data_IF_920317918616
#
_entry.id   IF_920317918616
#
_cell.length_a   1.000
_cell.length_b   1.000
_cell.length_c   1.000
_cell.angle_alpha   90.00
_cell.angle_beta   90.00
_cell.angle_gamma   90.00
#
_symmetry.space_group_name_H-M   'P 1'
#
loop_
_entity.id
_entity.type
_entity.pdbx_description
1 polymer ?
#
# COMPACT_ATOMS: atom_id res chain seq x y z
N UNK A 1 -60.30 -71.99 -24.91
CA UNK A 1 -61.25 -70.76 -23.74
C UNK A 1 -61.18 -69.02 -24.02
N UNK A 2 -62.07 -68.64 -24.81
CA UNK A 2 -63.28 -67.92 -24.48
C UNK A 2 -62.11 -66.45 -23.33
N UNK A 3 -62.74 -65.59 -23.84
CA UNK A 3 -63.51 -64.46 -24.41
C UNK A 3 -63.29 -62.80 -23.66
N UNK A 4 -63.41 -61.81 -25.12
CA UNK A 4 -63.37 -60.47 -24.57
C UNK A 4 -64.18 -60.06 -23.76
N UNK A 5 -63.36 -58.93 -23.31
CA UNK A 5 -63.78 -57.36 -23.55
C UNK A 5 -64.56 -56.93 -22.90
N UNK A 6 -64.47 -55.30 -22.55
CA UNK A 6 -65.62 -54.13 -22.47
C UNK A 6 -66.28 -54.07 -21.32
N UNK A 7 -66.02 -52.63 -21.09
CA UNK A 7 -66.57 -51.29 -20.66
C UNK A 7 -68.07 -50.90 -20.64
N UNK A 8 -68.18 -50.09 -19.40
CA UNK A 8 -69.42 -49.16 -19.52
C UNK A 8 -68.85 -48.45 -18.22
N UNK A 9 -69.11 -47.13 -17.79
CA UNK A 9 -69.89 -45.71 -18.16
C UNK A 9 -71.29 -45.26 -17.08
N UNK A 10 -71.77 -44.10 -16.96
CA UNK A 10 -72.26 -43.68 -16.42
C UNK A 10 -73.24 -43.31 -14.64
N UNK A 11 -72.28 -42.04 -14.49
CA UNK A 11 -73.16 -41.46 -14.08
C UNK A 11 -74.71 -40.94 -13.30
N UNK A 12 -74.90 -40.45 -12.53
CA UNK A 12 -76.03 -39.57 -12.00
C UNK A 12 -75.69 -38.90 -10.90
N UNK A 13 -75.89 -37.65 -10.66
CA UNK A 13 -76.58 -36.28 -11.05
C UNK A 13 -76.56 -35.43 -9.97
N UNK A 14 -77.21 -34.17 -10.22
CA UNK A 14 -77.20 -32.94 -9.71
C UNK A 14 -76.18 -31.65 -8.98
N UNK A 15 -76.31 -30.80 -10.05
CA UNK A 15 -76.93 -29.25 -9.81
C UNK A 15 -76.53 -28.39 -8.86
N UNK A 16 -76.02 -27.36 -9.07
CA UNK A 16 -75.41 -25.97 -8.38
C UNK A 16 -75.96 -25.14 -7.82
N UNK A 17 -75.43 -24.07 -7.15
CA UNK A 17 -75.34 -22.66 -8.24
C UNK A 17 -74.06 -21.66 -7.61
N UNK A 18 -73.48 -20.88 -8.63
CA UNK A 18 -72.93 -20.01 -8.89
C UNK A 18 -72.80 -18.98 -7.88
N UNK A 19 -71.60 -18.12 -7.31
CA UNK A 19 -71.18 -16.99 -6.80
C UNK A 19 -69.79 -16.72 -7.51
N UNK A 20 -69.79 -15.52 -7.58
CA UNK A 20 -69.02 -14.25 -8.03
C UNK A 20 -67.62 -14.21 -7.99
N UNK A 21 -66.46 -14.38 -8.74
CA UNK A 21 -64.99 -13.80 -8.56
C UNK A 21 -64.84 -12.95 -7.92
N UNK A 22 -63.50 -13.08 -7.38
CA UNK A 22 -62.31 -12.01 -7.26
C UNK A 22 -61.06 -12.30 -7.60
N UNK A 23 -60.80 -11.39 -8.66
CA UNK A 23 -59.51 -11.92 -9.09
C UNK A 23 -58.54 -11.30 -7.84
N UNK A 24 -57.57 -11.85 -7.65
CA UNK A 24 -56.18 -11.26 -6.99
C UNK A 24 -54.91 -12.11 -7.45
N UNK A 25 -53.98 -11.00 -7.86
CA UNK A 25 -52.86 -11.77 -7.99
C UNK A 25 -51.98 -11.96 -7.33
N UNK A 26 -51.41 -13.18 -7.95
CA UNK A 26 -50.04 -13.85 -6.74
C UNK A 26 -49.09 -13.62 -7.89
N UNK A 27 -48.13 -12.87 -8.10
CA UNK A 27 -47.08 -12.41 -8.66
C UNK A 27 -46.47 -11.58 -7.66
N UNK A 28 -45.84 -12.55 -6.66
CA UNK A 28 -45.12 -12.45 -5.73
C UNK A 28 -44.19 -12.67 -4.92
N UNK A 29 -43.56 -14.35 -5.50
CA UNK A 29 -43.09 -15.45 -4.91
C UNK A 29 -41.69 -15.90 -5.68
N UNK A 30 -41.82 -14.91 -7.09
CA UNK A 30 -40.35 -14.77 -7.72
C UNK A 30 -39.07 -14.08 -6.94
N UNK A 31 -39.71 -12.57 -6.70
CA UNK A 31 -38.93 -11.39 -5.95
C UNK A 31 -37.92 -12.40 -5.09
N UNK A 32 -38.39 -12.85 -4.39
CA UNK A 32 -37.85 -13.47 -3.21
C UNK A 32 -36.28 -14.25 -3.66
N UNK A 33 -36.88 -15.23 -4.49
CA UNK A 33 -35.72 -16.08 -4.94
C UNK A 33 -34.55 -14.87 -5.39
N UNK A 34 -34.88 -14.14 -6.57
CA UNK A 34 -33.65 -13.19 -7.55
C UNK A 34 -33.24 -12.41 -6.16
N UNK A 35 -33.75 -11.55 -5.18
CA UNK A 35 -32.84 -11.32 -3.88
C UNK A 35 -32.56 -11.99 -3.34
N UNK A 36 -32.22 -13.11 -3.03
CA UNK A 36 -31.53 -14.42 -1.99
C UNK A 36 -30.50 -14.02 -3.24
N UNK A 37 -30.30 -14.93 -4.51
CA UNK A 37 -29.20 -14.52 -5.74
C UNK A 37 -28.71 -13.42 -5.35
N UNK A 38 -28.97 -12.21 -5.81
CA UNK A 38 -28.42 -11.34 -5.42
C UNK A 38 -27.93 -10.99 -4.30
N UNK A 39 -27.96 -11.25 -2.76
CA UNK A 39 -27.74 -11.11 -1.54
C UNK A 39 -26.72 -12.43 -1.38
N UNK A 40 -26.75 -13.17 -1.78
CA UNK A 40 -25.41 -14.17 -1.53
C UNK A 40 -24.46 -13.94 -2.63
N UNK A 41 -24.64 -13.35 -3.87
CA UNK A 41 -23.75 -12.88 -5.03
C UNK A 41 -22.56 -11.82 -4.31
N UNK A 42 -23.40 -10.66 -3.79
CA UNK A 42 -23.33 -9.71 -2.67
C UNK A 42 -22.32 -10.29 -1.52
N UNK A 43 -22.53 -11.22 -1.04
CA UNK A 43 -22.12 -11.80 -0.03
C UNK A 43 -20.78 -12.04 -0.74
N UNK A 44 -20.44 -13.12 -1.51
CA UNK A 44 -19.44 -13.82 -2.11
C UNK A 44 -18.38 -12.56 -1.95
N UNK A 45 -18.88 -11.93 -3.32
CA UNK A 45 -17.92 -10.42 -3.65
C UNK A 45 -17.63 -9.59 -2.88
N UNK A 46 -18.23 -9.51 -1.32
CA UNK A 46 -17.44 -8.78 -0.36
C UNK A 46 -16.71 -9.71 0.37
N UNK A 47 -16.73 -11.22 0.41
CA UNK A 47 -16.03 -12.07 1.12
C UNK A 47 -14.72 -12.59 -0.03
N UNK A 48 -14.78 -12.19 -1.05
CA UNK A 48 -13.80 -12.38 -1.97
C UNK A 48 -13.12 -11.22 -1.59
N UNK A 49 -13.89 -9.93 -2.65
CA UNK A 49 -12.64 -8.99 -2.47
C UNK A 49 -12.57 -8.01 -1.12
N UNK A 50 -12.76 -8.75 0.19
CA UNK A 50 -12.21 -8.03 1.57
C UNK A 50 -11.51 -8.74 2.32
N UNK A 51 -10.98 -10.11 1.39
CA UNK A 51 -9.34 -10.40 2.03
C UNK A 51 -8.22 -10.02 1.16
N UNK A 52 -7.97 -9.13 0.45
CA UNK A 52 -6.75 -8.14 -0.10
C UNK A 52 -6.77 -6.73 0.54
N UNK A 53 -6.71 -7.33 1.57
CA UNK A 53 -5.11 -6.24 2.86
C UNK A 53 -5.80 -4.62 3.28
N UNK A 54 -4.90 -3.79 3.85
CA UNK A 54 -4.11 -5.01 5.40
C UNK A 54 -4.52 -4.68 6.57
N UNK A 55 -3.91 -5.67 7.36
CA UNK A 55 -3.46 -5.92 8.81
C UNK A 55 -3.22 -4.62 9.06
N UNK A 56 -3.59 -2.86 9.22
CA UNK A 56 -3.42 -1.87 10.12
C UNK A 56 -4.95 -1.58 10.54
N UNK A 57 -4.69 -0.76 12.04
CA UNK A 57 -5.60 -0.34 12.70
C UNK A 57 -6.75 -0.51 12.43
N UNK A 58 -7.12 -1.15 13.74
CA UNK A 58 -8.72 -1.06 14.60
C UNK A 58 -9.13 0.13 14.45
N UNK A 59 -10.63 0.67 13.66
CA UNK A 59 -11.35 1.09 14.24
C UNK A 59 -12.47 0.81 14.75
N UNK A 60 -12.61 0.72 16.08
CA UNK A 60 -13.69 0.28 17.14
C UNK A 60 -14.84 1.70 16.86
N UNK A 61 -16.02 1.04 16.21
CA UNK A 61 -16.65 1.70 16.70
C UNK A 61 -17.97 1.04 17.92
N UNK A 62 -18.10 2.12 18.54
CA UNK A 62 -18.80 2.03 20.18
C UNK A 62 -20.19 0.85 20.09
N UNK A 63 -20.04 -0.35 20.73
CA UNK A 63 -21.27 -0.77 21.09
C UNK A 63 -21.05 -1.13 22.28
N UNK A 64 -21.97 -0.29 22.78
CA UNK A 64 -22.62 -0.19 24.57
C UNK A 64 -23.30 -1.60 25.05
N UNK A 65 -22.39 -2.37 25.85
CA UNK A 65 -23.23 -2.45 27.18
C UNK A 65 -23.21 -4.35 27.17
N UNK A 66 -23.00 -5.24 27.43
CA UNK A 66 -23.33 -6.21 28.61
C UNK A 66 -21.92 -7.39 28.66
N UNK A 67 -21.87 -6.87 29.98
CA UNK A 67 -21.08 -8.21 30.59
C UNK A 67 -19.95 -8.63 30.63
N UNK A 68 -18.90 -8.39 31.54
CA UNK A 68 -17.63 -8.82 31.69
C UNK A 68 -17.60 -10.37 32.32
N UNK A 69 -16.52 -11.21 31.50
CA UNK A 69 -15.47 -11.62 32.27
C UNK A 69 -14.69 -11.24 32.07
N UNK A 70 -13.98 -11.31 33.98
CA UNK A 70 -12.89 -11.12 34.40
C UNK A 70 -11.92 -11.66 33.05
N UNK A 71 -11.18 -11.38 32.27
CA UNK A 71 -10.02 -12.18 31.37
C UNK A 71 -9.16 -11.42 32.10
N UNK A 72 -8.18 -12.18 32.57
CA UNK A 72 -6.92 -11.63 32.51
C UNK A 72 -6.43 -11.07 30.90
N UNK A 73 -6.73 -10.36 30.35
CA UNK A 73 -5.86 -10.11 29.27
C UNK A 73 -4.82 -9.74 30.10
N UNK A 74 -3.54 -10.56 29.54
CA UNK A 74 -2.04 -10.46 29.09
C UNK A 74 -2.10 -8.97 28.14
N UNK A 75 -1.65 -8.06 29.13
CA UNK A 75 -1.30 -6.72 28.31
C UNK A 75 -0.13 -7.05 27.58
N UNK A 76 -0.61 -6.32 26.16
CA UNK A 76 0.46 -6.62 25.13
C UNK A 76 1.48 -5.77 25.62
N UNK A 77 2.62 -5.93 24.90
CA UNK A 77 3.49 -5.12 25.44
C UNK A 77 3.55 -3.51 24.69
N UNK A 78 4.01 -2.89 25.29
CA UNK A 78 3.91 -1.37 25.25
C UNK A 78 4.59 -0.91 23.90
N UNK A 79 5.05 -1.38 22.57
CA UNK A 79 5.47 -1.11 21.88
C UNK A 79 6.16 0.11 21.21
N UNK A 80 5.09 1.30 21.44
CA UNK A 80 5.13 2.72 21.12
C UNK A 80 5.81 3.26 22.30
N UNK A 81 5.49 2.84 23.03
CA UNK A 81 6.30 3.55 24.94
C UNK A 81 7.81 3.30 24.73
N UNK A 82 8.01 1.50 24.08
CA UNK A 82 9.50 0.93 24.05
C UNK A 82 10.14 1.82 23.10
N UNK A 83 9.92 2.28 21.63
CA UNK A 83 10.28 2.81 20.86
C UNK A 83 10.89 4.37 21.15
N UNK A 84 9.72 4.81 21.59
CA UNK A 84 10.65 6.07 22.19
C UNK A 84 11.69 6.22 23.44
N UNK A 85 11.13 5.14 24.72
CA UNK A 85 12.27 4.69 25.07
C UNK A 85 13.53 4.45 24.69
N UNK A 86 13.51 3.56 23.76
CA UNK A 86 14.93 3.13 23.29
C UNK A 86 15.13 4.12 22.45
N UNK A 87 14.90 4.95 21.54
CA UNK A 87 15.55 5.94 20.92
C UNK A 87 15.73 7.45 22.01
N UNK A 88 15.70 7.79 22.90
CA UNK A 88 15.90 8.63 23.92
C UNK A 88 16.94 7.79 24.34
N UNK A 89 17.07 6.78 24.80
CA UNK A 89 18.45 5.69 25.22
C UNK A 89 19.98 5.79 24.01
N UNK A 90 19.56 5.64 23.22
CA UNK A 90 20.34 5.47 22.01
C UNK A 90 21.01 6.99 21.71
N UNK A 91 20.12 7.81 21.76
CA UNK A 91 20.71 9.59 21.80
C UNK A 91 21.66 9.39 23.03
N UNK A 92 21.44 9.07 23.99
CA UNK A 92 22.28 9.33 25.34
C UNK A 92 23.39 8.44 25.44
N UNK A 93 23.38 7.32 24.60
CA UNK A 93 24.28 6.27 25.07
C UNK A 93 25.30 6.45 23.61
N UNK A 94 25.03 7.01 22.66
CA UNK A 94 26.10 6.95 21.69
C UNK A 94 26.37 8.75 21.70
N UNK A 95 25.95 9.45 21.85
CA UNK A 95 26.61 11.02 22.37
C UNK A 95 27.87 10.47 23.29
N UNK A 96 28.85 10.34 23.06
CA UNK A 96 30.28 10.35 24.50
C UNK A 96 31.02 11.26 24.64
N UNK A 97 30.50 12.58 24.28
CA UNK A 97 31.07 13.97 24.53
C UNK A 97 31.42 14.33 25.70
N UNK A 98 30.66 14.06 26.56
CA UNK A 98 30.91 14.64 28.21
C UNK A 98 30.25 13.10 28.72
N UNK A 99 31.03 12.04 29.05
CA UNK A 99 31.23 11.24 30.01
C UNK A 99 30.13 11.38 31.15
N UNK A 100 30.17 12.30 31.78
CA UNK A 100 29.84 12.64 33.43
C UNK A 100 28.43 12.67 33.04
N UNK A 101 27.92 14.05 32.07
CA UNK A 101 26.82 14.19 32.00
C UNK A 101 26.17 12.90 31.58
N UNK A 102 26.81 12.20 30.44
CA UNK A 102 26.06 11.00 30.07
C UNK A 102 25.89 9.49 31.26
N UNK A 103 26.86 9.47 32.14
CA UNK A 103 26.49 8.55 32.92
C UNK A 103 25.62 8.98 33.51
N UNK A 104 25.08 9.90 34.07
CA UNK A 104 24.20 10.64 35.29
C UNK A 104 22.39 10.49 34.45
N UNK A 105 23.07 10.72 33.09
CA UNK A 105 21.66 10.43 32.24
C UNK A 105 21.05 8.92 32.20
N UNK A 106 22.44 8.41 31.85
CA UNK A 106 21.79 6.95 31.53
C UNK A 106 21.32 5.88 32.66
N UNK A 107 21.08 6.80 34.01
CA UNK A 107 21.02 5.82 35.22
C UNK A 107 19.66 5.80 34.66
N UNK A 108 18.81 6.62 34.29
CA UNK A 108 17.30 7.10 33.95
C UNK A 108 16.76 5.72 33.12
N UNK A 109 17.73 4.46 32.40
CA UNK A 109 17.26 3.88 32.03
C UNK A 109 17.42 2.18 32.26
N UNK A 110 18.04 2.56 33.54
CA UNK A 110 18.70 0.73 34.02
C UNK A 110 18.29 0.82 35.84
N UNK A 111 18.53 -0.39 35.75
CA UNK A 111 17.95 -0.61 37.51
C UNK A 111 19.01 0.21 38.16
N UNK A 112 18.77 0.18 39.40
CA UNK A 112 19.87 0.87 40.43
C UNK A 112 20.81 0.11 40.33
N UNK A 113 22.21 0.93 40.38
CA UNK A 113 23.67 0.17 40.43
C UNK A 113 23.94 -0.43 38.84
N UNK A 114 23.26 -0.59 37.77
CA UNK A 114 23.48 -1.09 36.57
C UNK A 114 24.21 -0.17 35.71
N UNK A 115 24.50 0.54 35.74
CA UNK A 115 25.02 2.03 34.54
C UNK A 115 26.45 1.54 34.28
N UNK A 116 27.44 0.74 34.92
CA UNK A 116 28.77 -0.51 34.81
C UNK A 116 28.49 -0.99 33.64
N UNK A 117 27.68 -1.36 33.19
CA UNK A 117 27.57 -2.18 31.54
C UNK A 117 27.30 -1.20 30.71
N UNK A 118 27.23 0.23 30.68
CA UNK A 118 26.93 0.57 29.51
C UNK A 118 28.14 1.89 29.60
N UNK A 119 29.74 1.58 30.18
CA UNK A 119 30.78 2.50 29.89
C UNK A 119 31.16 2.31 28.59
N UNK A 120 31.50 3.97 28.03
CA UNK A 120 32.15 3.59 27.19
C UNK A 120 33.48 4.81 27.08
N UNK A 121 34.78 4.69 26.31
CA UNK A 121 35.36 6.05 26.63
C UNK A 121 35.20 7.11 25.88
N UNK A 122 35.49 8.78 26.40
CA UNK A 122 34.88 9.71 25.74
C UNK A 122 35.44 9.77 24.04
N UNK A 123 34.74 10.32 23.66
CA UNK A 123 35.07 10.82 22.06
C UNK A 123 34.95 9.50 21.65
N UNK A 124 34.60 8.08 22.00
CA UNK A 124 34.69 6.70 21.32
C UNK A 124 33.40 6.92 20.07
N UNK A 125 32.12 7.23 20.29
CA UNK A 125 31.10 7.23 19.88
C UNK A 125 30.21 8.35 19.41
N UNK A 126 29.83 8.73 18.20
CA UNK A 126 28.40 9.81 18.13
C UNK A 126 27.67 9.03 17.12
N UNK A 127 26.38 9.43 17.50
CA UNK A 127 25.47 9.00 16.74
C UNK A 127 24.40 10.04 16.23
N UNK A 128 24.12 9.93 15.08
CA UNK A 128 23.46 11.03 14.13
C UNK A 128 22.22 9.75 13.35
N UNK A 129 21.35 10.66 12.60
CA UNK A 129 20.10 10.28 12.22
C UNK A 129 19.50 9.33 12.91
N UNK A 130 19.19 9.53 14.09
CA UNK A 130 18.81 8.34 14.94
C UNK A 130 17.29 7.88 14.12
N UNK A 131 16.61 6.72 14.58
CA UNK A 131 15.44 6.42 13.91
C UNK A 131 15.46 5.16 14.21
N UNK A 132 14.04 4.57 14.59
CA UNK A 132 13.25 3.62 15.38
C UNK A 132 12.78 2.60 14.03
N UNK A 133 13.31 1.75 13.68
CA UNK A 133 12.95 0.68 12.26
C UNK A 133 12.34 -0.76 12.70
N UNK A 134 12.65 -0.97 13.85
CA UNK A 134 11.62 -2.27 14.57
C UNK A 134 11.73 -2.54 15.99
N UNK A 135 10.35 -3.09 16.14
CA UNK A 135 10.29 -3.68 17.82
C UNK A 135 10.17 -5.20 17.93
N UNK A 136 11.01 -6.11 18.00
CA UNK A 136 10.81 -7.31 18.12
C UNK A 136 10.48 -7.93 19.35
N UNK A 137 9.03 -7.63 19.75
CA UNK A 137 8.10 -8.46 20.77
C UNK A 137 8.93 -9.95 21.00
N UNK A 138 9.17 -9.81 22.04
CA UNK A 138 9.62 -11.60 22.78
C UNK A 138 8.88 -12.28 23.09
N UNK A 139 8.31 -11.42 24.26
CA UNK A 139 7.15 -12.17 25.38
C UNK A 139 6.27 -10.66 25.83
N UNK A 140 5.49 -11.03 26.59
CA UNK A 140 3.98 -10.31 27.55
C UNK A 140 5.14 -8.52 27.90
N UNK A 141 6.55 -8.98 28.22
CA UNK A 141 7.08 -8.26 29.20
C UNK A 141 8.61 -7.43 28.31
N UNK A 142 8.90 -8.34 27.04
CA UNK A 142 10.22 -8.09 27.31
C UNK A 142 10.49 -7.67 25.28
N UNK A 143 10.97 -6.78 25.12
CA UNK A 143 11.07 -6.38 23.14
C UNK A 143 12.07 -6.59 23.24
N UNK A 144 12.98 -6.28 21.80
CA UNK A 144 14.37 -6.05 21.18
C UNK A 144 13.62 -4.56 20.31
N UNK A 145 14.48 -3.19 20.38
CA UNK A 145 14.03 -2.39 19.75
C UNK A 145 15.27 -2.03 18.94
N UNK A 146 15.13 -1.55 17.56
CA UNK A 146 16.26 -1.57 16.83
C UNK A 146 16.04 -0.20 16.31
N UNK A 147 17.26 0.31 16.55
CA UNK A 147 17.80 1.58 16.61
C UNK A 147 18.57 1.94 15.28
N UNK A 148 18.20 2.95 14.10
CA UNK A 148 19.03 3.02 12.75
C UNK A 148 19.82 4.52 13.09
N UNK A 149 21.12 4.30 13.39
CA UNK A 149 22.05 5.42 13.54
C UNK A 149 23.08 5.18 12.14
N UNK A 150 24.08 6.66 12.15
CA UNK A 150 25.13 6.85 11.71
C UNK A 150 26.19 6.92 12.81
N UNK A 151 26.72 6.18 13.45
CA UNK A 151 27.76 6.03 14.23
C UNK A 151 29.07 6.53 13.93
N UNK A 152 29.62 7.08 14.04
CA UNK A 152 31.32 7.93 13.54
C UNK A 152 30.63 8.21 12.29
N UNK A 153 29.71 8.48 11.38
CA UNK A 153 29.13 8.55 9.77
C UNK A 153 29.12 7.20 9.40
N UNK A 154 29.28 6.05 10.02
CA UNK A 154 29.26 4.67 9.23
C UNK A 154 27.17 4.56 9.61
N UNK A 155 26.75 4.08 8.42
CA UNK A 155 25.29 3.36 8.75
C UNK A 155 25.73 2.40 9.94
N UNK A 156 24.82 1.95 11.00
CA UNK A 156 24.80 0.83 12.15
C UNK A 156 23.20 0.70 12.35
N UNK A 157 23.23 0.06 13.21
CA UNK A 157 21.79 -0.29 14.31
C UNK A 157 22.36 -0.48 15.46
N UNK A 158 21.51 0.07 16.11
CA UNK A 158 21.65 -0.94 18.18
C UNK A 158 20.54 -1.20 18.08
N UNK A 159 20.72 -2.25 18.93
CA UNK A 159 20.05 -3.30 19.22
C UNK A 159 19.82 -2.94 20.97
N UNK A 160 18.47 -2.72 21.35
CA UNK A 160 17.93 -1.79 23.08
C UNK A 160 17.09 -2.76 23.12
N UNK A 161 17.53 -3.92 24.38
CA UNK A 161 16.49 -4.85 24.87
C UNK A 161 15.67 -4.11 25.90
N UNK A 162 14.40 -4.03 26.10
CA UNK A 162 13.42 -3.63 26.70
C UNK A 162 12.97 -4.62 28.00
N UNK A 163 12.54 -4.10 28.83
CA UNK A 163 11.54 -4.78 29.40
C UNK A 163 10.22 -3.87 30.15
N UNK A 164 9.16 -4.32 30.07
CA UNK A 164 7.79 -3.64 30.57
C UNK A 164 7.23 -4.02 31.55
N UNK A 165 7.06 -3.50 32.58
CA UNK A 165 6.11 -3.51 33.75
C UNK A 165 4.45 -2.43 33.40
N UNK A 166 4.06 -3.07 33.13
CA UNK A 166 2.56 -1.65 33.16
C UNK A 166 3.25 -0.67 32.17
N UNK A 167 3.48 0.65 32.47
CA UNK A 167 3.55 2.12 31.75
C UNK A 167 5.06 2.13 32.07
N UNK A 168 5.98 1.25 33.44
CA UNK A 168 7.49 1.16 33.18
C UNK A 168 8.28 0.81 32.66
N UNK A 169 9.24 0.97 32.01
CA UNK A 169 10.40 0.16 31.06
C UNK A 169 11.59 1.15 31.47
N UNK A 170 12.55 -0.16 31.41
CA UNK A 170 14.01 -0.48 31.42
C UNK A 170 14.69 -1.55 30.91
N UNK A 171 15.93 -0.92 30.62
CA UNK A 171 16.70 -2.02 30.01
C UNK A 171 16.49 -3.12 30.33
N UNK A 172 16.39 -4.13 29.84
CA UNK A 172 16.90 -5.69 30.38
C UNK A 172 18.06 -6.13 30.18
N UNK A 173 18.95 -5.70 29.35
CA UNK A 173 20.36 -6.18 29.14
C UNK A 173 21.09 -4.94 28.53
N UNK A 174 22.77 -5.22 28.25
CA UNK A 174 23.27 -4.50 27.42
C UNK A 174 22.57 -4.60 26.03
N UNK A 175 23.21 -3.24 25.23
CA UNK A 175 22.72 -2.98 24.15
C UNK A 175 23.92 -3.49 23.21
N UNK A 176 23.36 -3.79 21.69
CA UNK A 176 24.27 -4.05 20.67
C UNK A 176 24.30 -3.76 19.52
N UNK A 177 25.85 -2.93 19.02
CA UNK A 177 26.24 -2.51 17.89
C UNK A 177 25.95 -3.20 16.70
N UNK A 178 25.79 -3.08 15.48
CA UNK A 178 25.36 -4.23 14.78
C UNK A 178 25.93 -3.38 12.99
N UNK A 179 25.82 -3.89 12.03
CA UNK A 179 26.21 -3.22 11.03
C UNK A 179 24.76 -2.96 9.92
N UNK A 180 24.26 -2.18 9.75
CA UNK A 180 23.80 -1.99 8.81
C UNK A 180 23.62 -3.21 7.81
N UNK A 181 21.75 -3.62 7.41
CA UNK A 181 21.57 -4.72 6.23
C UNK A 181 22.54 -3.85 5.20
N UNK A 182 22.75 -5.41 4.69
CA UNK A 182 23.70 -5.61 3.18
C UNK A 182 22.29 -4.88 1.66
N UNK A 183 22.89 -4.11 1.03
CA UNK A 183 22.13 -3.69 0.07
C UNK A 183 21.47 -5.34 -0.63
N UNK A 184 20.74 -5.29 -1.14
CA UNK A 184 19.96 -6.30 -1.33
C UNK A 184 20.33 -6.19 -3.49
N UNK A 185 20.63 -7.35 -3.89
CA UNK A 185 20.53 -8.05 -5.01
C UNK A 185 19.22 -7.43 -5.74
N UNK A 186 19.26 -6.49 -6.87
CA UNK A 186 17.45 -6.91 -7.52
C UNK A 186 17.90 -8.10 -9.02
N UNK A 187 17.02 -9.13 -8.74
CA UNK A 187 16.72 -9.84 -9.83
C UNK A 187 16.58 -9.47 -11.28
N UNK A 188 17.30 -9.77 -12.60
CA UNK A 188 17.63 -9.08 -12.96
C UNK A 188 15.94 -9.08 -14.31
N UNK A 189 15.75 -8.29 -14.65
CA UNK A 189 13.80 -8.06 -15.62
C UNK A 189 13.95 -9.36 -16.58
N UNK A 190 12.69 -9.42 -16.66
CA UNK A 190 12.12 -10.29 -18.06
C UNK A 190 12.14 -9.42 -19.16
N UNK A 191 12.65 -10.27 -20.31
CA UNK A 191 12.41 -9.61 -21.46
C UNK A 191 11.56 -9.97 -22.13
N UNK A 192 10.66 -9.02 -22.88
CA UNK A 192 9.79 -9.40 -23.47
C UNK A 192 10.24 -8.74 -24.82
N UNK A 193 9.24 -9.03 -26.01
CA UNK A 193 9.24 -8.73 -27.55
C UNK A 193 8.28 -7.38 -27.26
N UNK A 194 9.09 -6.81 -28.25
CA UNK A 194 8.70 -5.18 -28.43
C UNK A 194 8.02 -4.69 -29.63
N UNK A 195 7.45 -3.88 -29.71
CA UNK A 195 6.60 -3.69 -30.78
C UNK A 195 7.09 -1.72 -31.13
N UNK A 196 8.12 -1.90 -32.06
CA UNK A 196 9.16 -0.51 -32.25
C UNK A 196 7.88 0.42 -33.19
N UNK A 197 6.86 0.03 -33.96
CA UNK A 197 5.65 0.80 -34.88
C UNK A 197 4.74 1.85 -33.88
N UNK A 198 4.37 0.45 -33.22
CA UNK A 198 3.55 1.08 -31.87
C UNK A 198 4.47 2.20 -30.88
N UNK A 199 5.73 1.84 -30.67
CA UNK A 199 6.67 2.80 -30.28
C UNK A 199 6.32 4.78 -30.85
N UNK A 200 6.90 4.51 -32.16
CA UNK A 200 6.63 5.58 -32.72
C UNK A 200 5.99 6.08 -32.76
N UNK A 201 4.19 5.76 -33.13
CA UNK A 201 3.68 6.23 -32.79
C UNK A 201 2.78 6.93 -31.80
N UNK A 202 3.45 6.50 -30.28
CA UNK A 202 3.23 6.67 -29.56
C UNK A 202 4.01 8.10 -28.93
N UNK A 203 5.18 7.91 -29.22
CA UNK A 203 6.14 9.49 -28.80
C UNK A 203 5.38 10.38 -29.07
N UNK A 204 4.33 11.09 -29.92
CA UNK A 204 4.01 11.87 -29.75
C UNK A 204 2.59 12.24 -28.84
N UNK A 205 1.85 11.59 -28.81
CA UNK A 205 0.94 11.42 -27.95
C UNK A 205 1.62 11.06 -26.32
N UNK A 206 2.61 10.82 -26.13
CA UNK A 206 2.92 10.43 -24.42
C UNK A 206 3.49 12.06 -24.34
N UNK A 207 4.30 12.66 -25.57
CA UNK A 207 4.83 13.20 -25.14
C UNK A 207 3.62 14.96 -24.89
N UNK A 208 2.86 14.64 -25.83
CA UNK A 208 2.21 16.14 -25.11
C UNK A 208 1.31 15.52 -24.27
N UNK A 209 0.48 14.46 -24.24
CA UNK A 209 0.48 14.17 -22.57
C UNK A 209 1.02 14.20 -21.12
N UNK A 210 2.26 13.93 -21.28
CA UNK A 210 3.08 14.62 -20.47
C UNK A 210 3.41 16.14 -19.68
N UNK A 211 3.61 16.93 -21.08
CA UNK A 211 3.49 18.21 -21.40
C UNK A 211 2.32 18.52 -20.51
N UNK A 212 1.29 18.24 -20.76
CA UNK A 212 -0.33 18.94 -20.36
C UNK A 212 -0.71 17.98 -19.12
N UNK A 213 0.30 17.42 -18.75
CA UNK A 213 0.16 16.46 -17.73
C UNK A 213 1.05 17.72 -16.06
N UNK A 214 1.99 17.96 -16.75
CA UNK A 214 2.79 18.93 -15.75
C UNK A 214 1.98 20.10 -15.99
N UNK A 215 1.71 20.68 -16.83
CA UNK A 215 1.55 22.31 -17.24
C UNK A 215 0.60 22.90 -17.46
N UNK A 216 0.04 22.18 -18.68
CA UNK A 216 -1.46 22.19 -18.84
C UNK A 216 -2.80 21.63 -18.50
N UNK A 217 -3.13 21.13 -17.27
CA UNK A 217 -3.78 20.25 -16.97
C UNK A 217 -5.60 20.69 -17.69
N UNK A 218 -5.60 21.73 -18.18
CA UNK A 218 -7.47 21.91 -18.85
C UNK A 218 -7.37 21.58 -19.92
N UNK A 219 -5.93 20.49 -20.30
CA UNK A 219 -6.34 20.03 -22.08
C UNK A 219 -5.73 18.65 -21.71
N UNK A 220 -5.44 17.98 -20.74
CA UNK A 220 -5.31 16.48 -20.46
C UNK A 220 -6.26 15.62 -20.77
N UNK A 221 -7.67 16.24 -21.14
CA UNK A 221 -8.29 14.96 -21.53
C UNK A 221 -9.09 15.17 -23.02
N UNK A 222 -7.43 16.00 -23.61
CA UNK A 222 -7.45 14.99 -25.12
C UNK A 222 -6.68 14.23 -25.31
N UNK A 223 -5.94 13.56 -24.21
CA UNK A 223 -4.87 12.62 -24.41
C UNK A 223 -5.64 11.36 -23.46
N UNK A 224 -6.51 11.34 -22.83
CA UNK A 224 -7.47 10.19 -22.21
C UNK A 224 -8.29 9.49 -22.58
N UNK A 225 -8.50 8.20 -22.41
CA UNK A 225 -9.36 7.89 -22.71
C UNK A 225 -10.85 8.17 -22.55
N UNK A 226 -11.91 8.42 -23.22
CA UNK A 226 -13.46 8.93 -22.54
C UNK A 226 -13.63 7.70 -21.34
N UNK A 227 -13.74 8.84 -20.70
CA UNK A 227 -14.52 7.86 -19.37
C UNK A 227 -13.72 7.23 -18.36
N UNK A 228 -11.99 7.52 -18.45
CA UNK A 228 -11.06 7.79 -17.56
C UNK A 228 -10.75 8.83 -16.88
N UNK A 229 -9.88 8.61 -15.73
CA UNK A 229 -9.56 10.17 -15.04
C UNK A 229 -8.76 10.17 -14.53
N UNK A 230 -7.36 10.92 -14.86
CA UNK A 230 -6.33 10.93 -14.54
C UNK A 230 -6.04 12.47 -13.79
N UNK A 231 -5.32 12.09 -12.37
CA UNK A 231 -5.29 13.13 -11.92
C UNK A 231 -3.86 14.01 -12.56
N UNK A 232 -3.75 15.38 -12.65
CA UNK A 232 -2.66 15.96 -13.28
C UNK A 232 -1.42 16.26 -11.90
N UNK A 233 -0.45 16.48 -12.42
CA UNK A 233 0.39 17.17 -11.59
C UNK A 233 0.24 18.68 -10.76
N UNK A 234 0.32 18.73 -9.64
CA UNK A 234 -0.14 19.85 -9.25
C UNK A 234 1.14 21.09 -10.08
N UNK A 235 0.56 22.59 -10.23
CA UNK A 235 0.68 23.30 -11.15
C UNK A 235 2.17 24.05 -10.65
N UNK A 236 3.07 24.05 -11.67
CA UNK A 236 4.26 24.75 -10.69
C UNK A 236 5.32 24.41 -10.54
N UNK A 237 5.30 22.64 -10.32
CA UNK A 237 5.79 21.75 -9.86
C UNK A 237 7.18 21.13 -10.58
N UNK A 238 6.63 21.02 -11.95
CA UNK A 238 7.79 20.13 -13.11
C UNK A 238 7.64 20.31 -14.15
N UNK A 239 8.17 20.93 -15.32
CA UNK A 239 8.05 21.42 -16.17
C UNK A 239 8.60 19.86 -17.37
N UNK A 240 7.76 20.14 -18.40
CA UNK A 240 8.00 18.57 -19.34
C UNK A 240 9.18 19.20 -20.06
N UNK A 241 10.54 18.55 -19.74
CA UNK A 241 11.58 18.53 -20.60
C UNK A 241 11.51 17.45 -21.81
N UNK A 242 11.55 16.38 -21.86
CA UNK A 242 11.98 15.14 -22.93
C UNK A 242 10.78 14.02 -22.42
N UNK A 243 10.56 13.18 -23.60
CA UNK A 243 10.38 11.77 -23.29
C UNK A 243 11.56 11.27 -23.48
N UNK A 244 12.20 10.86 -23.03
CA UNK A 244 14.15 10.19 -23.25
C UNK A 244 13.74 8.75 -23.70
N UNK A 245 12.73 8.13 -23.33
CA UNK A 245 12.73 6.52 -23.63
C UNK A 245 11.02 5.95 -23.58
N UNK A 246 10.82 4.73 -24.56
CA UNK A 246 9.46 4.47 -24.09
C UNK A 246 9.67 3.45 -25.13
N UNK A 247 9.37 1.78 -24.03
CA UNK A 247 9.42 0.61 -24.61
C UNK A 247 7.66 0.06 -24.40
N UNK A 248 7.22 -0.21 -25.81
CA UNK A 248 5.87 -0.65 -25.99
C UNK A 248 6.33 -2.11 -26.12
N UNK A 249 5.25 -2.80 -25.48
CA UNK A 249 5.32 -5.06 -25.58
C UNK A 249 4.71 -5.03 -26.82
N UNK A 250 4.52 -6.41 -27.33
CA UNK A 250 4.34 -6.83 -28.79
C UNK A 250 2.44 -7.09 -27.78
N UNK A 251 1.98 -6.78 -28.93
CA UNK A 251 0.22 -7.07 -28.83
C UNK A 251 0.15 -8.36 -28.08
N UNK A 252 -0.81 -8.45 -26.95
CA UNK A 252 -0.35 -9.55 -26.29
C UNK A 252 -2.47 -10.26 -26.63
N UNK A 253 -3.24 -9.74 -27.22
CA UNK A 253 -4.43 -9.66 -27.34
C UNK A 253 -5.14 -9.74 -28.86
N UNK A 254 -6.05 -10.45 -29.46
CA UNK A 254 -6.66 -10.15 -30.75
C UNK A 254 -7.92 -9.80 -30.46
N UNK A 255 -8.00 -9.04 -29.16
CA UNK A 255 -9.33 -8.32 -28.95
C UNK A 255 -10.00 -7.18 -30.07
N UNK A 256 -10.32 -6.63 -30.11
CA UNK A 256 -10.97 -5.15 -31.48
C UNK A 256 -9.91 -4.09 -31.03
N UNK A 257 -9.51 -3.86 -28.98
CA UNK A 257 -9.21 -2.59 -28.54
C UNK A 257 -7.31 -3.06 -28.13
N UNK A 258 -6.33 -2.83 -29.13
CA UNK A 258 -5.25 -2.56 -28.71
C UNK A 258 -4.89 -1.99 -27.04
N UNK A 259 -4.77 -2.83 -26.50
CA UNK A 259 -4.38 -2.23 -24.38
C UNK A 259 -3.13 -2.73 -24.44
N UNK A 260 -2.02 -1.59 -23.97
CA UNK A 260 -0.81 -1.70 -23.82
C UNK A 260 -0.22 -1.55 -22.59
N UNK A 261 0.40 -1.98 -22.22
CA UNK A 261 1.38 -0.74 -21.13
C UNK A 261 2.56 -0.98 -20.94
N UNK A 262 3.18 0.19 -21.27
CA UNK A 262 3.95 0.88 -22.11
C UNK A 262 4.74 1.51 -20.58
N UNK A 263 6.20 1.53 -21.04
CA UNK A 263 7.24 1.84 -20.41
C UNK A 263 7.82 3.22 -20.94
N UNK A 264 7.53 4.14 -19.90
CA UNK A 264 7.81 5.61 -20.27
C UNK A 264 9.47 6.05 -19.46
N UNK A 265 10.22 6.76 -20.33
CA UNK A 265 11.13 7.86 -19.06
C UNK A 265 11.18 9.06 -19.46
N UNK A 266 10.46 9.96 -18.67
CA UNK A 266 10.37 11.29 -18.74
C UNK A 266 11.84 12.05 -18.47
N UNK A 267 11.93 12.99 -18.43
CA UNK A 267 13.43 13.86 -18.12
C UNK A 267 12.19 15.17 -17.90
N UNK A 268 12.05 15.63 -16.45
CA UNK A 268 11.44 16.80 -15.97
C UNK A 268 12.09 17.88 -15.93
N UNK A 269 12.05 18.83 -15.93
CA UNK A 269 12.58 20.36 -15.36
C UNK A 269 12.40 20.78 -14.25
N UNK A 270 13.09 21.01 -13.02
CA UNK A 270 12.50 21.72 -12.32
C UNK A 270 12.51 23.42 -12.26
N UNK A 271 11.58 24.17 -11.73
CA UNK A 271 11.48 25.32 -12.03
C UNK A 271 12.48 25.70 -11.04
N UNK A 272 13.24 27.25 -11.62
CA UNK A 272 14.25 27.61 -10.80
C UNK A 272 13.59 28.46 -9.61
N UNK A 273 14.39 27.91 -8.24
CA UNK A 273 13.82 28.34 -6.94
C UNK A 273 14.69 29.73 -7.49
N UNK A 274 14.27 30.76 -6.69
CA UNK A 274 14.55 32.16 -6.74
C UNK A 274 16.47 32.30 -6.76
N UNK A 275 17.22 32.79 -7.58
CA UNK A 275 18.38 33.21 -7.34
C UNK A 275 19.02 33.13 -6.17
N UNK A 276 19.84 32.34 -5.14
CA UNK A 276 20.42 32.71 -4.22
C UNK A 276 21.82 33.00 -4.98
N UNK A 277 22.11 34.26 -4.88
CA UNK A 277 23.27 35.00 -5.54
C UNK A 277 24.44 33.22 -5.89
N UNK A 278 25.18 33.21 -6.85
CA UNK A 278 25.91 32.20 -7.65
C UNK A 278 25.08 30.59 -7.84
N UNK A 279 24.19 30.18 -7.58
CA UNK A 279 23.15 29.14 -7.73
C UNK A 279 22.91 29.32 -9.22
N UNK A 280 23.79 28.67 -10.24
CA UNK A 280 23.33 28.74 -11.65
C UNK A 280 22.88 27.28 -12.03
N UNK A 281 21.40 26.66 -12.30
CA UNK A 281 21.07 25.33 -12.75
C UNK A 281 19.65 24.95 -12.72
N UNK A 282 18.72 24.95 -13.64
CA UNK A 282 17.39 24.28 -13.23
C UNK A 282 17.80 22.63 -13.24
N UNK A 283 17.54 22.14 -11.70
CA UNK A 283 18.19 20.99 -12.36
C UNK A 283 17.23 19.88 -13.12
N UNK A 284 17.65 18.79 -13.65
CA UNK A 284 17.02 17.69 -14.01
C UNK A 284 16.86 16.53 -13.50
N UNK A 285 15.56 15.77 -13.59
CA UNK A 285 14.98 14.44 -13.03
C UNK A 285 14.36 13.49 -13.75
N UNK A 286 14.84 12.10 -14.10
CA UNK A 286 14.26 11.45 -14.91
C UNK A 286 13.81 10.63 -13.72
N UNK A 287 12.30 9.91 -14.47
CA UNK A 287 10.88 9.63 -14.04
C UNK A 287 10.88 8.43 -15.17
N UNK A 288 10.69 6.90 -14.32
CA UNK A 288 9.96 6.32 -15.07
C UNK A 288 8.63 5.74 -15.09
N UNK A 289 7.69 5.74 -15.99
CA UNK A 289 6.78 5.62 -15.83
C UNK A 289 5.86 4.31 -16.17
N UNK A 290 5.06 3.69 -15.70
CA UNK A 290 4.24 2.38 -16.51
C UNK A 290 2.79 3.63 -17.00
N UNK A 291 2.80 3.45 -18.02
CA UNK A 291 1.26 3.88 -19.05
C UNK A 291 0.67 3.36 -19.58
N UNK A 292 -0.88 2.93 -19.15
CA UNK A 292 -2.17 2.38 -19.79
C UNK A 292 -2.36 2.61 -21.01
N UNK A 293 -2.28 2.19 -22.01
CA UNK A 293 -2.66 3.25 -23.50
C UNK A 293 -3.15 2.30 -24.26
N UNK A 294 -4.38 2.47 -24.74
CA UNK A 294 -5.32 2.10 -26.00
C UNK A 294 -5.38 2.77 -26.97
N UNK A 295 -5.39 1.72 -27.96
CA UNK A 295 -5.81 2.35 -29.45
C UNK A 295 -7.54 2.16 -29.67
N UNK A 296 -8.20 3.20 -30.17
CA UNK A 296 -9.01 3.13 -30.27
C UNK A 296 -9.29 3.92 -32.14
N UNK A 297 -9.62 3.22 -32.83
CA UNK A 297 -9.85 3.62 -33.83
C UNK A 297 -8.98 4.47 -34.68
N UNK A 298 -7.43 3.80 -34.62
CA UNK A 298 -6.39 4.52 -35.56
C UNK A 298 -5.87 5.86 -34.32
N UNK A 299 -6.55 5.75 -33.26
CA UNK A 299 -5.64 6.92 -32.37
C UNK A 299 -4.95 6.51 -30.78
N UNK A 300 -4.43 6.62 -30.21
CA UNK A 300 -3.73 6.31 -29.07
C UNK A 300 -4.46 7.20 -27.58
N UNK A 301 -4.79 6.20 -26.82
CA UNK A 301 -5.19 7.38 -25.88
C UNK A 301 -4.22 6.78 -24.42
N UNK A 302 -4.67 7.80 -22.94
CA UNK A 302 -3.83 7.27 -21.60
C UNK A 302 -5.30 6.53 -21.26
N UNK A 303 -5.17 5.28 -20.60
CA UNK A 303 -6.23 5.04 -19.74
C UNK A 303 -5.70 5.31 -18.23
N UNK A 304 -4.59 5.22 -18.10
CA UNK A 304 -3.84 5.60 -16.26
C UNK A 304 -2.57 5.23 -16.51
N UNK A 305 -1.97 5.80 -15.54
CA UNK A 305 -0.64 6.15 -15.64
C UNK A 305 -0.09 5.61 -13.80
N UNK A 306 1.31 5.65 -13.73
CA UNK A 306 1.61 5.30 -12.32
C UNK A 306 3.18 4.69 -12.71
N UNK A 307 4.08 5.17 -11.21
CA UNK A 307 5.54 4.90 -11.23
C UNK A 307 5.91 3.35 -11.67
N UNK A 308 6.91 3.08 -12.34
CA UNK A 308 7.38 1.97 -12.63
C UNK A 308 8.24 1.20 -12.06
N UNK A 309 7.45 0.01 -11.68
CA UNK A 309 7.72 -0.65 -10.13
C UNK A 309 8.87 -1.90 -10.62
N UNK A 310 9.84 -1.58 -11.77
CA UNK A 310 11.10 -2.56 -12.02
C UNK A 310 11.79 -1.53 -12.73
N UNK A 311 12.44 -0.52 -11.76
CA UNK A 311 12.78 0.97 -12.66
C UNK A 311 14.74 0.87 -13.04
N UNK A 312 15.30 -0.35 -12.23
CA UNK A 312 17.03 -0.10 -12.32
C UNK A 312 16.56 -1.90 -13.28
N UNK A 313 17.10 -2.14 -14.84
CA UNK A 313 17.13 -3.01 -15.42
C UNK A 313 15.82 -3.65 -16.25
N UNK A 314 15.55 -3.12 -16.93
CA UNK A 314 14.32 -2.87 -18.29
C UNK A 314 14.38 -1.83 -19.40
#
# INVERSE_FOLDING_TARGET
>A
MAKVRDRADDDHDLDAPRTRTPRAGAGGRWWVGVGRVLLWAFIIVVVFNGIWFPIRNGFSLPISSASEPETSESAAFPETSAAAFALRFAGTYLDTSDPEARQSALAAFVPEDETGGLALPADSLTGDNLTVVAVDVLDDHNARVVVRADVNGEPMGLEVPVYSDGDALVLSGPPALMAAPAQAELPQGQSYDTDEQAAEQLTDTLSGFFEVYAEEAGHLDRYVEPGATIAPLPANTLEFAELTDITVPSQSSTEDDDVRQVSATVSWSLPAAEPAEGAAGTGTMAQNYLVTVVNSGNEWYVRDIQGAPHSFGG
#
